data_IF_112585665715
#
_entry.id   IF_112585665715
#
_cell.length_a   1.000
_cell.length_b   1.000
_cell.length_c   1.000
_cell.angle_alpha   90.00
_cell.angle_beta   90.00
_cell.angle_gamma   90.00
#
_symmetry.space_group_name_H-M   'P 1'
#
loop_
_entity.id
_entity.type
_entity.pdbx_description
1 polymer ?
#
# COMPACT_ATOMS: atom_id res chain seq x y z
N UNK A 1 5.46 -15.70 -0.36
CA UNK A 1 5.00 -14.18 -1.01
C UNK A 1 4.84 -13.26 0.66
N UNK A 2 5.64 -11.95 0.61
CA UNK A 2 4.78 -11.30 2.21
C UNK A 2 3.79 -9.96 1.66
N UNK A 3 2.80 -10.61 2.56
CA UNK A 3 1.53 -9.33 2.14
C UNK A 3 2.32 -7.92 1.83
N UNK A 4 3.16 -7.51 2.26
CA UNK A 4 3.58 -5.96 1.66
C UNK A 4 4.13 -6.11 0.30
N UNK A 5 4.50 -7.00 -0.49
CA UNK A 5 5.13 -7.08 -1.80
C UNK A 5 3.57 -6.50 -2.21
N UNK A 6 2.67 -7.52 -1.85
CA UNK A 6 0.79 -7.47 -2.31
C UNK A 6 0.22 -5.96 -2.51
N UNK A 7 0.48 -5.33 -1.06
CA UNK A 7 0.07 -4.02 -1.42
C UNK A 7 0.87 -3.27 -1.85
N UNK A 8 2.17 -3.31 -2.27
CA UNK A 8 3.14 -2.51 -3.33
C UNK A 8 2.72 -2.53 -4.33
N UNK A 9 2.76 -4.14 -4.83
CA UNK A 9 1.79 -3.91 -5.97
C UNK A 9 0.75 -3.13 -6.19
N UNK A 10 -0.44 -3.51 -5.93
CA UNK A 10 -1.84 -2.75 -5.61
C UNK A 10 -1.42 -1.26 -5.52
N UNK A 11 -0.80 -0.42 -4.40
CA UNK A 11 -0.56 0.87 -4.68
C UNK A 11 0.44 1.05 -5.55
N UNK A 12 1.28 0.52 -6.47
CA UNK A 12 1.79 0.60 -7.84
C UNK A 12 0.84 0.66 -8.93
N UNK A 13 -0.01 -0.48 -9.00
CA UNK A 13 -0.83 -0.25 -10.00
C UNK A 13 -1.86 0.64 -10.08
N UNK A 14 -2.46 0.87 -8.61
CA UNK A 14 -3.31 2.14 -8.33
C UNK A 14 -2.94 3.32 -8.99
N UNK A 15 -1.35 3.38 -8.54
CA UNK A 15 -1.10 4.78 -9.09
C UNK A 15 -1.50 6.19 -7.97
N UNK A 16 -1.84 5.53 -7.17
CA UNK A 16 -2.53 6.83 -6.07
C UNK A 16 -2.81 6.53 -4.62
N UNK A 17 -2.64 7.07 -3.48
CA UNK A 17 -2.65 6.77 -1.82
C UNK A 17 -4.41 6.18 -2.17
N UNK A 18 -4.41 4.75 -1.51
CA UNK A 18 -5.61 4.48 -1.40
C UNK A 18 -5.64 4.02 0.25
N UNK A 19 -6.98 4.10 0.67
CA UNK A 19 -7.56 3.45 1.62
C UNK A 19 -7.02 1.91 2.31
N UNK A 20 -6.96 2.15 3.26
CA UNK A 20 -6.26 0.46 3.85
C UNK A 20 -7.61 -0.70 3.67
N UNK A 21 -9.07 -0.57 3.77
CA UNK A 21 -10.06 -1.11 2.86
C UNK A 21 -10.41 -1.16 1.88
N UNK A 22 -9.58 -0.54 0.90
CA UNK A 22 -9.71 -0.72 -0.68
C UNK A 22 -8.54 -1.82 -1.24
N UNK A 23 -7.70 -1.63 -0.50
CA UNK A 23 -6.12 -2.41 -0.52
C UNK A 23 -6.57 -3.88 0.19
N UNK A 24 -7.29 -3.34 1.58
CA UNK A 24 -7.67 -5.38 1.62
C UNK A 24 -8.44 -5.79 0.60
N UNK A 25 -9.37 -5.56 -0.17
CA UNK A 25 -10.48 -5.62 -1.13
C UNK A 25 -9.53 -5.92 -2.33
N UNK A 26 -8.89 -5.33 -2.98
CA UNK A 26 -7.82 -5.39 -3.73
C UNK A 26 -6.81 -6.51 -3.87
N UNK A 27 -6.47 -6.66 -2.48
CA UNK A 27 -5.48 -8.16 -2.11
C UNK A 27 -6.41 -9.18 -1.86
N UNK A 28 -7.51 -9.36 -1.42
CA UNK A 28 -8.69 -10.64 -1.28
C UNK A 28 -9.03 -10.63 -3.30
N UNK A 29 -9.29 -9.93 -4.00
CA UNK A 29 -9.99 -9.82 -5.43
C UNK A 29 -8.57 -10.81 -6.08
N UNK A 30 -7.45 -10.02 -5.95
CA UNK A 30 -6.70 -10.03 -6.52
C UNK A 30 -5.45 -11.13 -6.57
N UNK A 31 -5.63 -11.21 -5.23
CA UNK A 31 -4.38 -12.27 -5.05
C UNK A 31 -4.85 -13.11 -4.07
N UNK A 32 -6.19 -13.28 -4.04
CA UNK A 32 -7.03 -14.58 -3.21
C UNK A 32 -6.30 -14.71 -1.33
N UNK A 33 -5.29 -13.31 -1.17
CA UNK A 33 -4.65 -13.28 0.09
C UNK A 33 -6.06 -12.53 0.95
N UNK A 34 -5.95 -13.17 2.19
CA UNK A 34 -6.73 -12.41 3.75
C UNK A 34 -6.01 -11.64 4.33
N UNK A 35 -5.87 -10.45 3.95
CA UNK A 35 -5.09 -9.89 4.67
C UNK A 35 -5.87 -8.73 6.29
N UNK A 36 -5.17 -9.04 6.78
CA UNK A 36 -5.63 -8.03 8.28
C UNK A 36 -5.80 -6.62 8.55
N UNK A 37 -6.86 -6.15 8.74
CA UNK A 37 -6.85 -4.36 8.77
C UNK A 37 -5.66 -4.29 9.87
N UNK A 38 -5.25 -4.42 11.13
CA UNK A 38 -4.71 -4.38 12.15
C UNK A 38 -3.17 -4.62 11.85
N UNK A 39 -3.21 -6.18 11.25
CA UNK A 39 -1.91 -6.38 11.04
C UNK A 39 -1.28 -5.61 9.63
N UNK A 40 -1.69 -4.95 8.48
CA UNK A 40 -1.44 -4.61 7.57
C UNK A 40 -1.01 -2.50 8.22
N UNK A 41 -1.64 -2.30 9.18
CA UNK A 41 -2.03 -1.23 9.01
C UNK A 41 -0.13 -1.37 10.59
N UNK A 42 0.10 -2.42 11.28
CA UNK A 42 0.80 -1.97 11.91
C UNK A 42 2.59 -2.50 11.05
N UNK A 43 2.03 -3.61 10.20
CA UNK A 43 3.60 -3.56 9.19
C UNK A 43 3.80 -2.57 8.21
N UNK A 44 3.03 -1.78 7.83
CA UNK A 44 2.99 -0.64 6.93
C UNK A 44 3.59 0.64 7.60
N UNK A 45 2.77 0.65 8.59
CA UNK A 45 3.57 1.73 10.17
C UNK A 45 5.49 1.80 10.13
N UNK A 46 5.29 0.34 10.35
CA UNK A 46 6.77 0.10 10.61
C UNK A 46 7.75 0.30 9.13
N UNK A 47 7.09 -0.29 7.83
CA UNK A 47 7.57 0.36 6.75
C UNK A 47 7.84 2.00 6.52
N UNK A 48 6.79 2.58 6.36
CA UNK A 48 6.58 4.05 6.55
C UNK A 48 8.17 4.39 7.75
N UNK A 49 8.20 3.95 8.81
CA UNK A 49 8.98 4.31 9.69
C UNK A 49 10.30 4.22 9.01
N UNK A 50 10.37 3.11 8.36
CA UNK A 50 11.68 2.64 7.81
C UNK A 50 12.08 4.20 6.80
N UNK A 51 11.38 4.87 6.23
CA UNK A 51 11.07 5.66 4.78
C UNK A 51 11.48 4.69 3.48
N UNK A 52 11.47 3.37 3.63
CA UNK A 52 11.71 2.37 2.81
C UNK A 52 10.87 2.77 1.57
N UNK A 53 9.53 2.56 1.21
CA UNK A 53 8.55 3.10 0.33
C UNK A 53 7.65 3.36 -0.12
N UNK A 54 6.69 3.45 1.30
CA UNK A 54 5.43 4.08 1.78
C UNK A 54 5.67 5.10 2.44
N UNK A 55 4.83 5.77 2.25
CA UNK A 55 3.97 7.05 3.11
C UNK A 55 2.62 6.81 3.19
N UNK A 56 1.88 7.35 4.83
CA UNK A 56 0.78 7.47 4.96
C UNK A 56 0.67 8.73 4.74
N UNK A 57 -0.83 9.31 3.76
CA UNK A 57 -0.82 10.21 3.75
C UNK A 57 -2.41 10.92 4.29
N UNK A 58 -2.97 9.97 4.97
CA UNK A 58 -4.02 10.41 6.00
C UNK A 58 -4.43 9.10 6.87
N UNK A 59 -5.51 9.78 7.72
CA UNK A 59 -6.28 8.80 8.40
C UNK A 59 -6.77 7.36 7.73
N UNK A 60 -6.07 6.04 7.56
CA UNK A 60 -6.22 5.20 6.82
C UNK A 60 -6.46 4.87 5.49
N UNK A 61 -5.04 6.00 4.88
CA UNK A 61 -4.45 6.50 3.65
C UNK A 61 -3.29 6.09 3.44
N UNK A 62 -2.80 5.54 2.57
CA UNK A 62 -1.30 4.92 2.17
C UNK A 62 -0.95 5.17 0.91
N UNK A 63 0.25 5.44 0.79
CA UNK A 63 0.71 6.14 -0.68
C UNK A 63 2.14 5.39 -0.82
N UNK A 64 2.41 5.76 -2.08
CA UNK A 64 3.76 4.91 -2.32
C UNK A 64 4.80 6.27 -2.34
N UNK A 65 6.03 6.50 -1.71
CA UNK A 65 7.18 7.17 -2.00
C UNK A 65 7.46 7.40 -3.99
N UNK A 66 7.85 5.91 -3.70
CA UNK A 66 8.73 6.08 -5.00
C UNK A 66 7.18 5.80 -5.91
N UNK A 67 6.22 6.57 -5.92
CA UNK A 67 5.60 6.96 -7.45
C UNK A 67 6.63 8.04 -8.34
N UNK A 68 7.63 7.65 -9.29
CA UNK A 68 8.33 8.64 -10.16
C UNK A 68 6.65 9.45 -10.23
N UNK A 69 6.76 10.37 -9.85
CA UNK A 69 6.22 11.76 -10.49
C UNK A 69 6.34 11.46 -12.43
N UNK A 70 6.12 10.22 -13.10
CA UNK A 70 6.18 10.75 -14.43
C UNK A 70 5.29 12.12 -14.89
N UNK A 71 6.12 13.24 -14.74
CA UNK A 71 5.48 14.66 -15.30
C UNK A 71 6.28 13.85 -16.85
N UNK A 72 4.92 13.61 -17.66
CA UNK A 72 5.37 13.49 -19.07
C UNK A 72 4.74 15.35 -19.38
N UNK A 73 5.70 15.66 -19.74
CA UNK A 73 5.45 16.64 -20.75
C UNK A 73 6.52 18.22 -20.21
#
# INVERSE_FOLDING_TARGET
MSQMSIVYDILKLAGRPMHISDILAAAKQRFDVELDRESVVSALVKRVKRHDRFIKTGPNIFGLIDQPREGHQ
#
